data_IF_084289066035
#
_entry.id   IF_084289066035
#
_cell.length_a   1.000
_cell.length_b   1.000
_cell.length_c   1.000
_cell.angle_alpha   90.00
_cell.angle_beta   90.00
_cell.angle_gamma   90.00
#
_symmetry.space_group_name_H-M   'P 1'
#
loop_
_entity.id
_entity.type
_entity.pdbx_description
1 polymer ?
#
# COMPACT_ATOMS: atom_id res chain seq x y z
N UNK A 1 76.97 10.53 -77.22
CA UNK A 1 77.05 9.83 -78.44
C UNK A 1 76.96 8.64 -78.82
N UNK A 2 75.98 7.66 -78.72
CA UNK A 2 76.46 6.41 -79.03
C UNK A 2 77.82 5.60 -79.27
N UNK A 3 77.58 4.11 -79.00
CA UNK A 3 77.00 2.85 -78.79
C UNK A 3 77.45 1.85 -79.00
N UNK A 4 76.92 0.60 -77.79
CA UNK A 4 77.16 -0.92 -78.35
C UNK A 4 78.50 -1.44 -78.16
N UNK A 5 78.37 -2.49 -77.72
CA UNK A 5 77.94 -3.43 -77.67
C UNK A 5 78.40 -4.53 -76.79
N UNK A 6 77.49 -5.72 -76.35
CA UNK A 6 77.62 -6.89 -76.08
C UNK A 6 78.77 -7.84 -75.20
N UNK A 7 78.28 -8.53 -74.23
CA UNK A 7 78.28 -10.07 -73.68
C UNK A 7 80.17 -10.60 -73.38
N UNK A 8 80.38 -11.37 -72.92
CA UNK A 8 80.84 -12.20 -71.73
C UNK A 8 80.25 -12.70 -70.85
N UNK A 9 79.60 -14.01 -70.44
CA UNK A 9 79.24 -14.60 -69.25
C UNK A 9 80.59 -15.09 -68.56
N UNK A 10 80.99 -14.91 -67.70
CA UNK A 10 81.98 -15.65 -66.22
C UNK A 10 81.52 -16.08 -65.22
N UNK A 11 80.41 -17.28 -65.28
CA UNK A 11 80.16 -18.10 -64.12
C UNK A 11 81.83 -18.54 -63.48
N UNK A 12 82.44 -18.06 -62.44
CA UNK A 12 83.16 -18.43 -61.38
C UNK A 12 82.41 -19.42 -60.37
N UNK A 13 82.28 -20.96 -60.78
CA UNK A 13 81.78 -21.39 -59.95
C UNK A 13 83.08 -22.03 -59.30
N UNK A 14 83.03 -21.77 -58.09
CA UNK A 14 83.19 -22.58 -56.98
C UNK A 14 82.65 -23.24 -56.96
N UNK A 15 83.19 -25.01 -57.48
CA UNK A 15 82.32 -26.40 -56.90
C UNK A 15 83.03 -26.60 -55.52
N UNK A 16 82.31 -26.22 -54.38
CA UNK A 16 82.48 -26.74 -53.31
C UNK A 16 82.14 -28.40 -53.07
N UNK A 17 82.99 -29.38 -53.09
CA UNK A 17 82.48 -30.53 -52.88
C UNK A 17 81.61 -30.95 -51.35
N UNK A 18 80.37 -31.03 -51.80
CA UNK A 18 79.97 -32.01 -50.98
C UNK A 18 80.43 -33.59 -50.01
N UNK A 19 81.05 -33.50 -49.05
CA UNK A 19 81.63 -34.71 -48.41
C UNK A 19 80.95 -34.74 -46.90
N UNK A 20 79.25 -35.15 -46.92
CA UNK A 20 78.89 -35.18 -45.24
C UNK A 20 78.12 -33.91 -44.98
N UNK A 21 77.96 -33.12 -45.97
CA UNK A 21 76.71 -31.90 -45.41
C UNK A 21 76.57 -31.04 -44.85
N UNK A 22 78.33 -30.46 -44.54
CA UNK A 22 78.63 -29.01 -43.93
C UNK A 22 79.06 -28.19 -45.11
N UNK A 23 78.29 -27.06 -44.51
CA UNK A 23 79.16 -25.77 -46.08
C UNK A 23 79.95 -24.70 -44.82
N UNK A 24 81.16 -24.76 -45.20
CA UNK A 24 81.98 -24.18 -44.25
C UNK A 24 81.71 -22.86 -43.96
N UNK A 25 81.55 -22.11 -42.70
CA UNK A 25 81.46 -20.62 -42.51
C UNK A 25 80.59 -20.31 -41.34
N UNK A 26 80.05 -21.15 -40.71
CA UNK A 26 79.30 -21.29 -39.46
C UNK A 26 79.70 -22.56 -38.74
N UNK A 27 80.83 -22.10 -37.70
CA UNK A 27 81.10 -23.01 -36.68
C UNK A 27 79.56 -23.17 -35.57
N UNK A 28 79.18 -24.42 -35.61
CA UNK A 28 78.30 -24.63 -35.08
C UNK A 28 78.32 -25.34 -33.66
N UNK A 29 77.60 -23.77 -32.86
CA UNK A 29 77.94 -24.17 -31.51
C UNK A 29 78.51 -25.29 -30.66
N UNK A 30 79.21 -25.53 -29.74
CA UNK A 30 79.65 -26.78 -29.59
C UNK A 30 78.44 -27.53 -28.66
N UNK A 31 78.72 -28.34 -28.86
CA UNK A 31 77.65 -29.70 -27.94
C UNK A 31 77.89 -29.40 -26.45
N UNK A 32 77.14 -28.97 -25.56
CA UNK A 32 77.24 -28.69 -23.98
C UNK A 32 78.05 -29.60 -23.67
N UNK A 33 78.50 -30.65 -24.29
CA UNK A 33 79.78 -32.28 -23.58
C UNK A 33 81.23 -31.13 -23.43
N UNK A 34 81.26 -30.82 -21.71
CA UNK A 34 82.54 -30.42 -21.57
C UNK A 34 82.66 -28.92 -21.72
N UNK A 35 81.44 -27.95 -21.90
CA UNK A 35 81.52 -27.09 -22.13
C UNK A 35 81.22 -26.18 -20.52
N UNK A 36 81.72 -25.28 -19.98
CA UNK A 36 81.26 -24.38 -18.91
C UNK A 36 79.79 -24.20 -18.39
N UNK A 37 78.44 -24.32 -17.33
CA UNK A 37 77.80 -23.53 -17.13
C UNK A 37 77.48 -22.20 -17.55
N UNK A 38 76.53 -21.82 -18.59
CA UNK A 38 76.57 -20.45 -19.01
C UNK A 38 77.41 -20.10 -20.64
N UNK A 39 77.92 -21.14 -21.12
CA UNK A 39 78.55 -21.55 -22.28
C UNK A 39 77.39 -21.30 -22.65
N UNK A 40 77.57 -20.64 -24.29
CA UNK A 40 76.23 -20.78 -25.33
C UNK A 40 76.56 -21.71 -25.73
N UNK A 41 75.19 -22.07 -26.69
CA UNK A 41 74.53 -23.45 -27.21
C UNK A 41 73.29 -23.14 -28.29
N UNK A 42 72.84 -24.16 -29.19
CA UNK A 42 71.91 -23.86 -29.90
C UNK A 42 70.92 -24.94 -29.63
N UNK A 43 69.55 -25.00 -29.32
CA UNK A 43 69.02 -25.88 -28.80
C UNK A 43 68.09 -26.19 -30.32
N UNK A 44 68.37 -27.78 -30.78
CA UNK A 44 68.16 -28.74 -31.90
C UNK A 44 67.13 -28.32 -31.76
N UNK A 45 67.02 -27.60 -33.79
CA UNK A 45 65.60 -27.85 -34.28
C UNK A 45 65.11 -26.27 -34.23
N UNK A 46 65.63 -25.35 -33.18
CA UNK A 46 65.04 -23.73 -32.97
C UNK A 46 66.48 -22.67 -34.05
N UNK A 47 65.82 -21.38 -33.97
CA UNK A 47 66.75 -20.27 -34.52
C UNK A 47 67.01 -19.65 -32.97
N UNK A 48 66.36 -20.26 -31.76
CA UNK A 48 66.67 -19.76 -29.95
C UNK A 48 67.72 -20.25 -29.78
N UNK A 49 69.05 -19.16 -29.37
CA UNK A 49 70.01 -19.96 -28.88
C UNK A 49 69.83 -19.55 -26.80
N UNK A 50 70.55 -20.31 -26.46
CA UNK A 50 70.58 -21.06 -24.47
C UNK A 50 71.95 -21.03 -24.68
N UNK A 51 71.57 -21.76 -23.31
CA UNK A 51 73.09 -21.90 -22.08
C UNK A 51 73.01 -22.99 -21.72
N UNK A 52 74.32 -23.96 -21.87
CA UNK A 52 75.04 -24.91 -21.27
C UNK A 52 74.60 -24.70 -19.85
N UNK A 53 73.65 -25.97 -19.14
CA UNK A 53 73.62 -26.39 -17.94
C UNK A 53 73.24 -27.48 -17.61
N UNK A 54 74.73 -27.89 -16.81
CA UNK A 54 74.84 -29.10 -15.90
C UNK A 54 75.13 -30.05 -17.50
N UNK A 55 76.16 -29.80 -18.60
CA UNK A 55 75.94 -30.47 -19.95
C UNK A 55 74.92 -30.58 -20.95
N UNK A 56 73.90 -29.82 -20.94
CA UNK A 56 72.86 -29.95 -21.75
C UNK A 56 72.55 -28.68 -21.86
N UNK A 57 71.97 -28.25 -23.12
CA UNK A 57 71.57 -26.80 -23.60
C UNK A 57 69.60 -26.28 -22.96
N UNK A 58 69.86 -25.59 -22.43
CA UNK A 58 68.75 -25.03 -21.87
C UNK A 58 68.18 -23.83 -22.64
N UNK A 59 67.17 -23.21 -22.73
CA UNK A 59 66.57 -21.78 -22.65
C UNK A 59 67.01 -21.18 -21.49
N UNK A 60 67.72 -20.09 -21.93
CA UNK A 60 68.24 -18.90 -20.96
C UNK A 60 66.91 -18.33 -20.15
N UNK A 61 66.79 -17.79 -19.35
CA UNK A 61 65.81 -16.86 -19.15
C UNK A 61 65.99 -16.21 -17.90
N UNK A 62 66.23 -14.87 -18.04
CA UNK A 62 66.01 -14.01 -16.94
C UNK A 62 65.69 -14.54 -14.83
N UNK A 63 67.00 -14.65 -14.37
CA UNK A 63 66.70 -15.55 -13.13
C UNK A 63 66.69 -17.02 -13.16
N UNK A 64 67.64 -17.03 -14.00
CA UNK A 64 68.60 -18.94 -13.99
C UNK A 64 69.68 -18.65 -13.23
N UNK A 65 70.31 -17.63 -12.73
CA UNK A 65 71.55 -17.80 -12.54
C UNK A 65 72.68 -17.38 -13.02
N UNK A 66 72.75 -17.30 -14.42
CA UNK A 66 73.80 -17.37 -15.61
C UNK A 66 73.39 -16.15 -16.51
N UNK A 67 74.23 -14.99 -16.90
CA UNK A 67 73.98 -14.14 -18.11
C UNK A 67 74.07 -14.61 -19.51
N UNK A 68 73.77 -14.98 -20.54
CA UNK A 68 73.30 -15.19 -21.44
C UNK A 68 74.05 -14.20 -22.71
N UNK A 69 75.14 -13.85 -22.91
CA UNK A 69 75.95 -12.45 -23.62
C UNK A 69 75.49 -12.77 -24.63
N UNK A 70 74.73 -13.37 -25.81
CA UNK A 70 73.87 -14.06 -27.04
C UNK A 70 72.44 -13.35 -26.74
N UNK A 71 71.84 -13.17 -25.57
CA UNK A 71 70.10 -12.90 -25.60
C UNK A 71 70.33 -11.18 -25.31
N UNK A 72 71.67 -10.97 -25.18
CA UNK A 72 71.77 -9.43 -24.48
C UNK A 72 71.24 -9.06 -23.19
N UNK A 73 71.31 -10.19 -22.26
CA UNK A 73 71.64 -9.92 -20.83
C UNK A 73 72.98 -9.47 -20.49
N UNK A 74 72.11 -8.43 -19.37
CA UNK A 74 73.29 -7.61 -18.32
C UNK A 74 73.38 -8.30 -17.37
N UNK A 75 72.75 -8.78 -16.82
CA UNK A 75 72.48 -8.93 -15.42
C UNK A 75 72.04 -10.73 -15.01
N UNK A 76 71.99 -11.32 -14.29
CA UNK A 76 70.92 -12.65 -13.54
C UNK A 76 71.68 -12.82 -12.31
N UNK A 77 70.83 -12.37 -11.53
CA UNK A 77 70.98 -12.67 -10.22
C UNK A 77 69.94 -13.88 -9.59
N UNK A 78 69.77 -15.02 -10.58
CA UNK A 78 69.37 -16.16 -9.91
C UNK A 78 67.56 -16.18 -9.35
N UNK A 79 66.62 -15.11 -9.65
CA UNK A 79 66.05 -15.08 -8.87
C UNK A 79 64.76 -13.86 -10.17
N UNK A 80 63.51 -13.40 -9.70
CA UNK A 80 62.76 -12.71 -10.17
C UNK A 80 61.71 -11.90 -9.45
N UNK A 81 62.69 -11.10 -8.37
CA UNK A 81 62.33 -10.26 -8.09
C UNK A 81 62.87 -8.76 -8.55
N UNK A 82 62.33 -7.62 -8.35
CA UNK A 82 62.33 -6.32 -9.27
C UNK A 82 63.37 -5.45 -7.81
N UNK A 83 64.26 -4.65 -8.16
CA UNK A 83 65.05 -3.95 -8.05
C UNK A 83 66.32 -4.63 -6.72
N UNK A 84 66.27 -5.58 -7.44
CA UNK A 84 67.44 -6.23 -6.29
C UNK A 84 68.76 -6.76 -7.30
N UNK A 85 69.04 -5.90 -8.59
CA UNK A 85 70.21 -6.31 -8.74
C UNK A 85 69.96 -6.25 -10.79
N UNK A 86 68.73 -6.71 -10.97
CA UNK A 86 68.01 -7.32 -12.41
C UNK A 86 66.79 -7.20 -12.70
N UNK A 87 66.47 -6.82 -13.41
CA UNK A 87 64.53 -7.04 -13.65
C UNK A 87 64.40 -8.11 -14.08
N UNK A 88 62.93 -8.69 -13.76
CA UNK A 88 62.63 -9.70 -13.91
C UNK A 88 62.03 -9.67 -15.82
N UNK A 89 62.46 -10.15 -16.44
CA UNK A 89 62.29 -10.46 -17.43
C UNK A 89 62.82 -10.07 -19.00
N UNK A 90 63.42 -8.52 -18.39
CA UNK A 90 63.95 -7.97 -19.36
C UNK A 90 65.70 -7.65 -19.46
N UNK A 91 66.58 -8.43 -18.10
CA UNK A 91 67.74 -8.76 -17.70
C UNK A 91 68.41 -7.67 -17.90
N UNK A 92 67.80 -6.35 -17.52
CA UNK A 92 68.07 -5.40 -17.70
C UNK A 92 68.90 -5.16 -16.08
N UNK A 93 69.71 -4.28 -15.68
CA UNK A 93 70.14 -3.62 -14.64
C UNK A 93 69.14 -3.05 -13.75
N UNK A 94 68.70 -3.61 -12.78
CA UNK A 94 67.43 -2.44 -11.99
C UNK A 94 67.64 -0.89 -11.68
N UNK A 95 68.75 -0.78 -12.39
CA UNK A 95 69.21 0.93 -11.98
C UNK A 95 70.41 1.33 -12.34
N UNK A 96 71.04 1.84 -13.13
CA UNK A 96 71.69 2.95 -13.80
C UNK A 96 72.40 4.33 -12.93
N UNK A 97 71.02 4.95 -12.56
CA UNK A 97 71.18 5.55 -11.81
C UNK A 97 70.22 5.88 -10.87
N UNK A 98 70.20 7.10 -9.57
CA UNK A 98 69.32 7.04 -8.83
C UNK A 98 68.13 7.19 -8.93
N UNK A 99 67.86 7.79 -10.41
CA UNK A 99 66.22 8.48 -11.39
C UNK A 99 65.66 6.85 -11.74
N UNK A 100 66.57 6.09 -11.78
CA UNK A 100 66.08 4.54 -12.46
C UNK A 100 64.96 3.79 -10.90
N UNK A 101 65.49 3.84 -9.72
CA UNK A 101 64.61 3.29 -9.01
C UNK A 101 63.85 4.71 -8.18
N UNK A 102 63.42 5.84 -9.07
CA UNK A 102 62.30 6.70 -8.44
C UNK A 102 61.01 5.49 -8.84
N UNK A 103 60.40 4.64 -7.98
CA UNK A 103 58.88 4.36 -7.52
C UNK A 103 57.65 5.31 -7.56
N UNK A 104 56.97 4.73 -7.63
CA UNK A 104 55.59 5.92 -7.51
C UNK A 104 55.12 5.94 -5.78
N UNK A 105 56.12 5.60 -5.30
CA UNK A 105 56.13 5.14 -3.28
C UNK A 105 56.78 6.23 -3.00
N UNK A 106 55.67 7.38 -3.16
CA UNK A 106 56.94 8.60 -2.68
C UNK A 106 56.89 8.51 -1.17
N UNK A 107 56.61 7.94 -0.39
CA UNK A 107 56.26 7.63 0.78
C UNK A 107 57.91 6.93 1.71
N UNK A 108 58.01 6.15 1.06
CA UNK A 108 59.40 5.20 1.62
C UNK A 108 60.54 6.23 1.47
N UNK A 109 60.04 7.41 0.09
CA UNK A 109 61.26 8.35 0.62
C UNK A 109 62.26 8.09 -1.22
N UNK A 110 63.19 8.99 -1.26
CA UNK A 110 64.36 8.59 -2.75
C UNK A 110 64.59 7.69 -2.59
N UNK A 111 64.63 6.86 -3.53
CA UNK A 111 65.38 5.81 -3.91
C UNK A 111 66.89 6.26 -4.15
N UNK A 112 68.15 5.44 -4.09
CA UNK A 112 69.47 5.75 -4.28
C UNK A 112 69.70 3.86 -5.04
N UNK A 113 70.67 3.97 -5.77
CA UNK A 113 71.19 3.18 -7.03
C UNK A 113 72.47 2.96 -5.96
N UNK A 114 72.63 1.83 -5.73
CA UNK A 114 73.70 1.24 -5.89
C UNK A 114 74.45 0.94 -6.80
N UNK A 115 75.56 1.68 -7.97
CA UNK A 115 76.13 1.40 -9.42
C UNK A 115 76.92 0.00 -8.97
N UNK A 116 77.36 -0.07 -8.08
CA UNK A 116 78.31 -1.50 -8.00
C UNK A 116 77.38 -2.55 -8.19
N UNK A 117 76.01 -2.51 -7.29
CA UNK A 117 75.35 -3.87 -7.57
C UNK A 117 73.91 -3.95 -8.44
N UNK A 118 74.16 -2.72 -8.72
CA UNK A 118 72.78 -2.27 -9.15
C UNK A 118 71.48 -2.24 -8.21
N UNK A 119 71.34 -2.28 -7.18
CA UNK A 119 70.16 -2.45 -5.99
C UNK A 119 69.62 -1.37 -6.24
N UNK A 120 68.25 -0.98 -6.00
CA UNK A 120 67.59 0.37 -5.54
C UNK A 120 67.49 -0.22 -4.01
N UNK A 121 68.16 1.00 -3.32
CA UNK A 121 67.51 0.87 -1.64
C UNK A 121 66.37 2.22 -1.45
N UNK A 122 65.73 1.57 -0.72
CA UNK A 122 65.22 3.02 -0.65
C UNK A 122 65.48 3.74 0.60
N UNK A 123 65.02 4.91 0.37
CA UNK A 123 65.79 6.20 1.45
C UNK A 123 65.05 6.29 2.53
N UNK A 124 65.42 7.22 3.21
CA UNK A 124 64.56 7.73 4.22
C UNK A 124 62.93 8.39 4.33
N UNK A 125 62.07 7.76 5.39
CA UNK A 125 60.72 7.89 4.73
C UNK A 125 60.28 9.24 4.61
N UNK A 126 59.05 10.04 3.63
CA UNK A 126 59.07 10.76 4.00
C UNK A 126 58.20 11.48 5.14
N UNK A 127 58.17 12.54 5.11
CA UNK A 127 57.64 13.76 6.25
C UNK A 127 56.40 13.41 6.33
N UNK A 128 56.01 13.29 7.34
CA UNK A 128 54.21 13.07 7.91
C UNK A 128 53.55 14.26 6.97
N UNK A 129 52.36 14.13 6.22
CA UNK A 129 52.09 15.58 5.75
C UNK A 129 52.31 15.39 4.06
N UNK A 130 53.29 14.65 3.40
CA UNK A 130 53.83 14.67 2.00
C UNK A 130 52.48 14.10 1.30
N UNK A 131 52.07 14.92 0.19
CA UNK A 131 51.17 14.24 -0.61
C UNK A 131 51.55 13.44 -1.36
N UNK A 132 50.99 12.52 -1.97
CA UNK A 132 51.06 10.89 -2.11
C UNK A 132 49.97 10.46 -3.08
N UNK A 133 50.14 9.48 -4.32
CA UNK A 133 48.98 8.91 -4.85
C UNK A 133 49.04 7.41 -4.71
N UNK A 134 47.87 6.94 -4.39
CA UNK A 134 47.71 5.50 -4.29
C UNK A 134 47.72 4.42 -5.60
N UNK A 135 47.70 3.69 -5.50
CA UNK A 135 47.51 2.63 -6.58
C UNK A 135 46.32 2.76 -7.61
N UNK A 136 45.03 3.34 -6.94
CA UNK A 136 43.98 3.60 -7.39
C UNK A 136 43.53 5.01 -7.76
N UNK A 137 44.96 5.76 -7.66
CA UNK A 137 44.82 7.08 -8.11
C UNK A 137 43.99 8.11 -7.44
N UNK A 138 44.27 7.85 -6.60
CA UNK A 138 43.52 8.57 -4.85
C UNK A 138 44.19 9.34 -4.65
N UNK A 139 44.27 10.32 -4.27
CA UNK A 139 45.07 11.43 -3.78
C UNK A 139 45.21 11.04 -2.03
N UNK A 140 46.63 11.26 -1.78
CA UNK A 140 46.80 10.66 -0.29
C UNK A 140 47.78 11.14 0.49
N UNK A 141 48.10 11.40 1.97
CA UNK A 141 49.02 11.66 2.27
C UNK A 141 50.15 10.48 3.01
N UNK A 142 51.43 10.69 3.18
CA UNK A 142 52.41 10.09 4.11
C UNK A 142 52.12 10.43 5.68
N UNK A 143 52.04 8.75 5.63
CA UNK A 143 51.99 8.71 7.31
C UNK A 143 52.75 7.57 7.76
N UNK A 144 53.83 7.15 8.73
CA UNK A 144 54.25 6.72 9.10
C UNK A 144 55.03 5.51 7.84
N UNK A 145 55.65 6.22 6.63
CA UNK A 145 56.13 5.96 5.57
C UNK A 145 54.90 5.05 4.47
N UNK A 146 53.86 5.03 4.87
CA UNK A 146 52.75 4.67 3.91
C UNK A 146 51.86 5.96 3.62
N UNK A 147 51.32 5.66 2.54
CA UNK A 147 50.41 6.79 1.52
C UNK A 147 48.99 6.18 2.04
N UNK A 148 48.00 7.48 2.46
CA UNK A 148 46.53 6.62 3.10
C UNK A 148 45.89 8.17 2.41
N UNK A 149 44.66 7.57 1.96
CA UNK A 149 43.38 8.55 1.74
C UNK A 149 43.27 9.60 2.70
N UNK A 150 42.92 10.96 2.06
CA UNK A 150 42.52 11.75 2.71
C UNK A 150 40.81 11.88 3.29
N UNK A 151 40.27 11.73 4.52
CA UNK A 151 38.71 11.86 4.74
C UNK A 151 38.20 11.12 5.36
N UNK A 152 36.77 11.93 5.68
CA UNK A 152 36.47 11.33 7.03
C UNK A 152 35.55 9.60 6.84
N UNK A 153 36.25 9.01 7.93
CA UNK A 153 35.94 7.56 8.13
C UNK A 153 37.23 6.69 7.85
N UNK A 154 38.30 7.41 7.88
CA UNK A 154 39.64 6.49 7.79
C UNK A 154 40.54 5.82 9.02
N UNK A 155 39.17 6.12 10.11
CA UNK A 155 39.97 6.19 11.40
C UNK A 155 41.08 6.80 11.80
N UNK A 156 41.05 7.83 11.72
CA UNK A 156 42.26 8.65 12.01
C UNK A 156 41.61 10.41 11.53
N UNK A 157 41.13 11.25 12.96
CA UNK A 157 41.31 12.72 12.57
C UNK A 157 42.54 13.12 11.93
N UNK A 158 42.65 13.62 10.14
CA UNK A 158 43.24 14.83 9.76
C UNK A 158 42.94 15.64 9.99
N UNK A 159 44.19 16.51 9.69
CA UNK A 159 44.16 18.69 9.99
C UNK A 159 43.17 18.91 9.19
N UNK A 160 41.98 19.43 9.95
CA UNK A 160 40.69 19.80 9.30
C UNK A 160 39.47 19.28 9.87
N UNK A 161 39.56 17.91 10.19
CA UNK A 161 38.68 17.15 10.61
C UNK A 161 38.28 17.40 12.16
N UNK A 162 37.25 17.99 12.70
CA UNK A 162 36.95 17.65 14.30
C UNK A 162 36.45 16.01 15.06
N UNK A 163 36.58 14.92 13.97
CA UNK A 163 36.52 13.68 14.11
C UNK A 163 36.96 12.84 13.41
N UNK A 164 37.38 11.74 13.59
CA UNK A 164 37.15 10.44 12.42
C UNK A 164 37.22 9.15 13.18
N UNK A 165 35.49 8.93 13.11
CA UNK A 165 35.23 7.25 13.68
C UNK A 165 35.87 6.28 13.08
N UNK A 166 36.39 6.33 11.52
CA UNK A 166 36.32 5.03 11.22
C UNK A 166 35.19 4.65 10.06
N UNK A 167 34.03 5.20 10.27
CA UNK A 167 33.60 5.17 8.81
C UNK A 167 32.43 6.38 8.55
N UNK A 168 31.02 6.41 7.68
CA UNK A 168 30.67 7.79 7.17
C UNK A 168 29.25 7.40 7.73
N UNK A 169 28.99 6.87 9.01
CA UNK A 169 27.83 6.76 9.15
C UNK A 169 27.20 7.83 10.05
N UNK A 170 26.37 8.95 9.56
CA UNK A 170 25.86 10.09 10.50
C UNK A 170 25.08 9.55 12.12
N UNK A 171 25.20 10.51 12.82
CA UNK A 171 24.80 10.04 14.26
C UNK A 171 25.46 9.12 15.25
N UNK A 172 26.52 8.39 15.34
CA UNK A 172 26.92 8.08 15.70
C UNK A 172 28.36 8.16 16.42
N UNK A 173 29.05 9.36 16.46
CA UNK A 173 29.84 10.39 16.80
C UNK A 173 30.32 11.02 16.03
N UNK A 174 30.77 10.73 14.88
CA UNK A 174 31.33 11.87 13.39
C UNK A 174 30.52 11.50 12.55
N UNK A 175 30.09 12.69 11.71
CA UNK A 175 29.24 12.85 10.79
C UNK A 175 30.11 13.10 9.80
N UNK A 176 29.83 12.36 8.39
CA UNK A 176 30.42 11.72 6.95
C UNK A 176 30.87 13.16 6.41
N UNK A 177 31.02 14.27 7.19
CA UNK A 177 31.98 15.74 6.66
C UNK A 177 32.49 16.19 7.98
N UNK A 178 32.53 14.97 8.93
CA UNK A 178 33.96 15.18 9.71
C UNK A 178 33.49 16.02 10.84
N UNK A 179 32.55 16.77 10.94
CA UNK A 179 31.92 17.27 12.07
C UNK A 179 31.81 16.31 13.06
N UNK A 180 31.75 16.46 14.49
CA UNK A 180 31.01 15.71 15.88
C UNK A 180 29.47 16.31 15.49
N UNK A 181 28.83 15.27 15.70
CA UNK A 181 27.37 15.06 15.83
C UNK A 181 26.45 16.20 16.54
N UNK A 182 27.04 16.11 17.79
CA UNK A 182 26.66 17.05 18.71
C UNK A 182 28.04 17.88 19.85
N UNK A 183 27.30 18.64 20.26
CA UNK A 183 28.19 19.55 21.20
C UNK A 183 27.17 19.88 22.25
N UNK A 184 25.77 20.46 22.43
CA UNK A 184 24.62 20.27 23.82
C UNK A 184 23.63 19.55 23.12
N UNK A 185 22.71 19.09 23.98
CA UNK A 185 21.61 18.99 23.51
C UNK A 185 20.10 19.22 22.43
N UNK A 186 20.58 20.93 22.31
CA UNK A 186 20.01 21.26 21.21
C UNK A 186 20.77 20.96 19.87
N UNK A 187 21.49 20.30 19.98
CA UNK A 187 22.29 19.68 18.55
C UNK A 187 21.64 18.72 17.98
N UNK A 188 21.26 17.77 18.61
CA UNK A 188 20.36 16.54 18.67
C UNK A 188 19.08 17.07 18.02
N UNK A 189 18.45 18.30 18.41
CA UNK A 189 17.07 18.03 17.84
C UNK A 189 16.60 18.42 16.67
N UNK A 190 17.77 18.72 16.09
CA UNK A 190 17.35 18.62 14.41
C UNK A 190 17.21 17.42 13.76
N UNK A 191 17.55 16.58 14.04
CA UNK A 191 17.80 14.88 13.78
C UNK A 191 16.53 13.93 14.48
N UNK A 192 15.67 14.31 14.98
CA UNK A 192 14.56 13.47 15.73
C UNK A 192 13.69 13.75 14.63
N UNK A 193 13.19 12.81 13.98
CA UNK A 193 11.85 13.29 12.99
C UNK A 193 10.68 12.33 13.37
N UNK A 194 10.84 12.03 14.59
CA UNK A 194 9.41 11.30 15.65
C UNK A 194 9.48 11.64 17.04
N UNK A 195 8.80 12.92 17.36
CA UNK A 195 8.11 13.62 18.40
C UNK A 195 7.94 12.42 19.61
N UNK A 196 8.40 11.08 19.31
CA UNK A 196 8.15 10.08 19.80
C UNK A 196 8.73 9.43 21.07
N UNK A 197 10.25 9.78 20.93
CA UNK A 197 11.62 9.53 22.22
C UNK A 197 12.30 10.66 22.43
N UNK A 198 10.76 11.59 23.45
CA UNK A 198 11.38 12.02 24.15
C UNK A 198 12.27 13.39 23.40
N UNK A 199 13.35 14.01 24.59
CA UNK A 199 14.01 15.20 24.08
C UNK A 199 15.74 14.41 23.74
N UNK A 200 16.19 14.58 22.83
CA UNK A 200 17.21 13.55 22.69
C UNK A 200 18.22 14.35 23.62
N UNK A 201 19.33 13.50 23.58
CA UNK A 201 20.75 14.53 24.97
C UNK A 201 22.16 14.16 24.23
N UNK A 202 22.69 14.82 23.98
CA UNK A 202 24.16 14.73 23.81
C UNK A 202 25.08 14.39 25.04
N UNK A 203 25.57 12.81 24.36
CA UNK A 203 26.41 12.22 24.96
C UNK A 203 27.84 12.99 24.51
N UNK A 204 28.36 14.00 25.99
CA UNK A 204 29.80 15.22 25.57
C UNK A 204 31.02 13.97 25.64
N UNK A 205 30.45 13.34 26.18
CA UNK A 205 31.46 12.20 26.32
C UNK A 205 32.52 11.72 24.51
N UNK A 206 31.28 11.00 24.03
CA UNK A 206 31.20 10.25 22.53
C UNK A 206 30.97 11.70 21.48
N UNK A 207 30.33 12.43 22.05
CA UNK A 207 29.36 13.55 20.83
C UNK A 207 28.87 12.80 20.28
N UNK A 208 28.25 11.77 20.75
CA UNK A 208 26.70 11.33 20.45
C UNK A 208 25.24 11.53 20.39
N UNK A 209 24.56 11.61 19.63
CA UNK A 209 23.02 11.75 20.28
C UNK A 209 22.31 10.60 20.81
N UNK A 210 21.86 10.85 21.62
CA UNK A 210 21.08 9.44 22.31
C UNK A 210 19.53 9.89 22.58
N UNK A 211 18.95 8.96 21.39
CA UNK A 211 17.00 9.08 22.02
C UNK A 211 16.67 8.89 23.23
N UNK A 212 15.80 10.43 23.50
CA UNK A 212 15.09 9.95 24.70
C UNK A 212 14.20 8.95 25.23
N UNK A 213 13.73 9.16 26.21
CA UNK A 213 12.84 8.12 27.09
C UNK A 213 11.40 8.08 25.81
N UNK A 214 11.35 7.04 26.06
CA UNK A 214 10.09 6.58 24.75
C UNK A 214 8.90 7.15 25.63
N UNK A 215 7.91 7.81 24.79
CA UNK A 215 7.00 8.65 25.25
C UNK A 215 5.87 7.32 25.54
N UNK A 216 5.42 7.33 26.50
CA UNK A 216 4.21 6.56 26.76
C UNK A 216 3.18 7.10 26.43
N UNK A 217 2.53 6.81 24.97
CA UNK A 217 1.50 6.81 25.21
C UNK A 217 -0.21 6.11 25.19
N UNK A 218 -0.09 5.10 26.37
CA UNK A 218 -0.84 4.66 27.01
C UNK A 218 -1.21 5.29 28.07
N UNK A 219 -3.06 5.49 27.61
CA UNK A 219 -3.78 6.78 28.29
C UNK A 219 -5.01 5.47 29.63
N UNK A 220 -4.41 4.42 29.24
CA UNK A 220 -5.08 3.61 30.21
C UNK A 220 -6.83 3.25 29.62
N UNK A 221 -6.74 3.37 28.53
CA UNK A 221 -8.01 3.32 27.91
C UNK A 221 -8.15 1.80 27.31
N UNK A 222 -8.22 0.95 27.57
CA UNK A 222 -8.24 -0.28 26.50
C UNK A 222 -8.89 -0.79 25.86
N UNK A 223 -10.16 0.56 25.13
CA UNK A 223 -10.64 0.59 23.89
C UNK A 223 -9.84 1.16 23.19
N UNK A 224 -8.85 1.64 23.04
CA UNK A 224 -8.20 2.42 21.95
C UNK A 224 -6.72 1.79 21.79
N UNK A 225 -5.86 1.52 20.79
CA UNK A 225 -4.87 1.32 20.41
C UNK A 225 -3.89 2.55 20.44
N UNK A 226 -3.69 2.13 21.31
CA UNK A 226 -2.55 3.21 21.89
C UNK A 226 -1.19 3.50 20.75
N UNK A 227 -0.47 4.23 20.37
CA UNK A 227 0.59 4.12 19.28
C UNK A 227 1.16 5.38 18.89
N UNK A 228 2.33 5.22 18.92
CA UNK A 228 3.63 7.32 18.93
C UNK A 228 3.35 7.29 17.21
N UNK A 229 3.16 8.13 16.64
CA UNK A 229 2.93 8.41 15.27
C UNK A 229 4.12 9.32 15.15
N UNK A 230 4.80 9.01 14.79
CA UNK A 230 6.61 10.23 14.40
C UNK A 230 6.11 11.74 13.90
N UNK A 231 5.33 12.13 13.62
CA UNK A 231 5.03 13.50 13.29
C UNK A 231 3.95 13.96 14.62
N UNK A 232 2.63 13.25 14.69
CA UNK A 232 1.48 13.60 15.38
C UNK A 232 1.65 13.21 16.98
N UNK A 233 2.57 12.50 16.85
CA UNK A 233 3.15 12.23 18.68
C UNK A 233 2.03 10.87 18.66
N UNK A 234 1.24 11.05 20.53
CA UNK A 234 0.13 10.05 20.80
C UNK A 234 -0.99 9.84 20.11
N UNK A 235 -1.08 9.08 19.20
CA UNK A 235 -2.60 8.52 18.31
C UNK A 235 -2.88 7.42 19.46
N UNK A 236 -4.05 7.80 19.95
CA UNK A 236 -5.30 6.91 20.53
C UNK A 236 -6.19 6.28 19.88
N UNK A 237 -5.99 5.67 18.88
CA UNK A 237 -6.89 5.14 17.98
C UNK A 237 -7.95 4.01 18.40
N UNK A 238 -9.14 4.64 18.08
CA UNK A 238 -10.82 3.80 18.46
C UNK A 238 -11.09 2.79 17.20
N UNK A 239 -10.66 2.96 16.43
CA UNK A 239 -11.25 2.14 14.87
C UNK A 239 -10.67 0.67 15.64
N UNK A 240 -10.00 0.21 15.76
CA UNK A 240 -9.58 -1.11 16.10
C UNK A 240 -11.27 -1.97 16.74
N UNK A 241 -11.47 -1.31 17.45
CA UNK A 241 -12.96 -1.31 18.13
C UNK A 241 -14.20 -1.06 18.17
N UNK A 242 -14.05 0.21 16.93
CA UNK A 242 -15.22 0.86 16.01
C UNK A 242 -14.84 0.64 15.07
N UNK A 243 -15.19 -0.28 14.02
CA UNK A 243 -14.61 -0.86 12.83
C UNK A 243 -15.75 0.00 11.89
N UNK A 244 -16.43 0.00 12.01
CA UNK A 244 -17.56 0.30 11.09
C UNK A 244 -18.31 2.02 11.13
N UNK A 245 -17.53 2.90 12.54
CA UNK A 245 -17.93 3.83 13.08
C UNK A 245 -19.14 4.02 13.23
N UNK A 246 -20.33 3.45 13.67
CA UNK A 246 -21.34 3.75 14.53
C UNK A 246 -20.92 4.57 15.90
N UNK A 247 -19.84 4.25 16.29
CA UNK A 247 -19.48 4.75 17.88
C UNK A 247 -20.00 3.77 19.32
N UNK A 248 -20.55 2.91 18.79
CA UNK A 248 -20.36 1.35 19.54
C UNK A 248 -19.19 0.73 19.29
N UNK A 249 -19.26 -0.08 20.43
CA UNK A 249 -17.66 -0.91 20.29
C UNK A 249 -17.94 -2.14 20.45
N UNK A 250 -16.91 -2.94 19.96
CA UNK A 250 -16.78 -4.89 19.82
C UNK A 250 -16.24 -4.96 21.29
N UNK A 251 -17.19 -5.10 22.55
CA UNK A 251 -17.38 -5.78 23.51
C UNK A 251 -16.05 -5.51 24.51
N UNK A 252 -15.43 -4.10 24.50
CA UNK A 252 -14.09 -3.87 25.48
C UNK A 252 -15.25 -2.87 26.11
N UNK A 253 -14.89 -2.71 27.52
CA UNK A 253 -15.61 -2.48 29.04
C UNK A 253 -17.20 -2.47 28.78
N UNK A 254 -17.93 -3.91 28.47
CA UNK A 254 -19.60 -3.88 28.09
C UNK A 254 -19.89 -3.32 26.53
N UNK A 255 -19.09 -2.99 26.03
CA UNK A 255 -19.20 -2.38 24.73
C UNK A 255 -20.46 -3.39 24.21
N UNK A 256 -21.21 -2.86 23.13
CA UNK A 256 -22.88 -2.87 23.00
C UNK A 256 -23.18 -3.51 21.47
N UNK A 257 -22.38 -3.56 20.56
CA UNK A 257 -22.49 -3.61 19.26
C UNK A 257 -21.59 -4.93 19.10
N UNK A 258 -22.65 -5.82 18.73
CA UNK A 258 -22.51 -7.30 18.26
C UNK A 258 -22.17 -7.15 16.53
N UNK A 259 -21.98 -6.21 15.99
CA UNK A 259 -21.53 -7.06 14.77
C UNK A 259 -20.70 -5.54 13.81
N UNK A 260 -19.68 -5.35 14.41
CA UNK A 260 -18.08 -4.77 13.72
C UNK A 260 -17.77 -4.12 12.71
N UNK A 261 -18.91 -4.55 11.70
CA UNK A 261 -18.75 -4.19 10.45
C UNK A 261 -19.97 -3.59 9.89
N UNK A 262 -20.75 -3.81 10.04
CA UNK A 262 -22.19 -2.73 9.95
C UNK A 262 -22.73 -1.69 10.92
N UNK A 263 -22.63 -0.44 10.31
CA UNK A 263 -23.15 0.82 11.04
C UNK A 263 -24.54 0.97 11.38
N UNK A 264 -25.34 -0.04 11.19
CA UNK A 264 -26.55 -0.26 11.12
C UNK A 264 -27.00 -1.27 12.02
N UNK A 265 -26.17 -1.87 13.06
CA UNK A 265 -26.13 -3.23 13.99
C UNK A 265 -25.66 -2.94 15.73
N UNK A 266 -26.29 -1.98 16.25
CA UNK A 266 -25.68 -1.78 17.88
C UNK A 266 -27.27 -1.28 19.32
N UNK A 267 -26.18 -1.84 19.94
CA UNK A 267 -27.68 -1.94 21.39
C UNK A 267 -28.22 -0.53 21.26
N UNK A 268 -29.83 -0.92 21.26
CA UNK A 268 -31.04 0.12 20.89
C UNK A 268 -31.17 0.58 19.60
N UNK A 269 -30.52 0.38 18.20
CA UNK A 269 -30.68 0.38 17.32
C UNK A 269 -32.44 -0.15 17.09
N UNK A 270 -32.96 0.55 15.72
CA UNK A 270 -34.50 0.00 15.55
C UNK A 270 -34.46 -1.84 14.67
N UNK A 271 -34.49 -2.73 15.60
CA UNK A 271 -35.14 -3.68 14.77
C UNK A 271 -35.86 -3.81 13.91
N UNK A 272 -35.06 -3.94 12.84
CA UNK A 272 -36.05 -4.56 11.44
C UNK A 272 -36.09 -5.72 10.91
N UNK A 273 -37.05 -6.06 10.02
CA UNK A 273 -37.00 -7.76 9.32
C UNK A 273 -35.94 -7.37 8.39
N UNK A 274 -34.46 -7.54 8.69
CA UNK A 274 -33.82 -7.91 7.68
C UNK A 274 -32.85 -8.61 7.81
N UNK A 275 -33.01 -9.71 9.19
CA UNK A 275 -32.25 -10.95 9.23
C UNK A 275 -30.83 -10.84 10.08
N UNK A 276 -31.09 -9.52 10.42
CA UNK A 276 -30.30 -8.94 11.48
C UNK A 276 -30.42 -9.13 12.68
N UNK A 277 -29.93 -9.20 13.72
CA UNK A 277 -30.04 -8.64 15.41
C UNK A 277 -29.73 -6.54 15.10
N UNK A 278 -30.27 -6.24 14.44
CA UNK A 278 -29.90 -4.71 14.41
C UNK A 278 -29.67 -3.87 16.00
N UNK A 279 -30.43 -4.63 16.97
CA UNK A 279 -30.30 -3.61 18.24
C UNK A 279 -29.63 -4.72 19.41
N UNK A 280 -28.85 -5.79 19.02
CA UNK A 280 -27.86 -6.69 19.47
C UNK A 280 -28.84 -7.43 20.66
N UNK A 281 -30.11 -7.90 20.97
CA UNK A 281 -30.72 -8.16 21.80
C UNK A 281 -31.30 -9.46 22.04
N UNK A 282 -30.21 -10.43 21.80
CA UNK A 282 -30.26 -11.72 21.70
C UNK A 282 -31.97 -11.89 21.29
N UNK A 283 -32.00 -12.32 19.68
CA UNK A 283 -32.90 -12.59 18.81
C UNK A 283 -32.64 -12.05 17.22
N UNK A 284 -33.03 -12.79 16.26
CA UNK A 284 -33.09 -12.20 14.42
C UNK A 284 -34.32 -11.51 14.47
N UNK A 285 -34.65 -10.33 14.27
CA UNK A 285 -35.75 -9.97 13.63
C UNK A 285 -36.90 -9.88 14.68
N UNK A 286 -36.40 -10.18 16.54
CA UNK A 286 -37.02 -10.11 17.27
C UNK A 286 -38.88 -9.07 17.98
N UNK A 287 -38.14 -7.93 16.77
CA UNK A 287 -39.28 -6.82 17.12
C UNK A 287 -40.41 -6.80 15.59
N UNK A 288 -41.28 -7.82 15.19
CA UNK A 288 -41.96 -7.97 13.73
C UNK A 288 -43.22 -7.23 14.05
N UNK A 289 -43.14 -6.28 13.02
CA UNK A 289 -44.62 -6.42 12.74
C UNK A 289 -45.88 -7.07 12.80
N UNK A 290 -46.90 -6.51 13.53
CA UNK A 290 -48.48 -7.21 13.93
C UNK A 290 -49.38 -7.29 12.19
N UNK A 291 -49.57 -8.63 12.17
CA UNK A 291 -50.66 -8.70 11.35
C UNK A 291 -51.79 -9.12 12.08
N UNK A 292 -52.89 -8.29 10.87
CA UNK A 292 -54.43 -8.66 11.78
C UNK A 292 -55.36 -9.18 10.73
N UNK A 293 -56.33 -10.19 11.09
CA UNK A 293 -57.24 -10.79 10.32
C UNK A 293 -58.00 -9.49 9.56
N UNK A 294 -58.01 -9.48 8.18
CA UNK A 294 -58.63 -9.09 7.09
C UNK A 294 -58.96 -9.73 6.11
N UNK A 295 -60.62 -10.40 6.62
CA UNK A 295 -61.09 -11.02 5.96
C UNK A 295 -61.65 -10.71 4.48
N UNK A 296 -62.06 -9.37 3.91
CA UNK A 296 -62.12 -9.50 2.85
C UNK A 296 -61.31 -8.52 1.58
N UNK A 297 -60.40 -7.74 2.68
CA UNK A 297 -59.35 -7.60 2.18
C UNK A 297 -59.11 -6.15 1.59
N UNK A 298 -60.13 -5.38 2.75
CA UNK A 298 -60.05 -3.96 2.31
C UNK A 298 -58.71 -2.87 3.02
N UNK A 299 -58.47 -3.64 3.72
CA UNK A 299 -56.86 -3.07 4.47
C UNK A 299 -57.10 -3.04 5.83
N UNK A 300 -58.33 -2.86 6.12
CA UNK A 300 -58.97 -2.86 7.58
C UNK A 300 -59.15 -4.35 8.31
N UNK A 301 -58.84 -4.17 9.26
CA UNK A 301 -59.09 -5.29 10.63
C UNK A 301 -60.54 -5.22 11.14
N UNK A 302 -61.37 -5.90 11.17
CA UNK A 302 -62.09 -5.75 12.50
C UNK A 302 -61.83 -5.65 14.18
N UNK A 303 -61.07 -6.43 14.66
CA UNK A 303 -60.36 -6.66 15.79
C UNK A 303 -58.96 -7.44 15.65
N UNK A 304 -58.14 -7.54 17.16
CA UNK A 304 -57.06 -7.80 17.78
C UNK A 304 -57.09 -9.33 17.49
N UNK A 305 -57.85 -10.16 17.64
CA UNK A 305 -58.38 -11.94 17.90
C UNK A 305 -57.15 -12.18 16.60
N UNK A 306 -56.35 -13.03 17.41
CA UNK A 306 -55.59 -14.19 16.36
C UNK A 306 -54.27 -13.23 15.75
N UNK A 307 -54.20 -11.91 16.45
CA UNK A 307 -53.10 -11.06 15.40
C UNK A 307 -51.91 -11.68 15.87
N UNK A 308 -50.89 -11.91 14.83
CA UNK A 308 -49.30 -12.83 14.65
C UNK A 308 -48.55 -11.44 14.46
N UNK A 309 -47.40 -11.71 15.47
CA UNK A 309 -46.19 -10.83 15.16
C UNK A 309 -45.47 -11.63 14.11
N UNK A 310 -44.79 -11.38 12.62
CA UNK A 310 -44.25 -11.89 11.80
C UNK A 310 -43.68 -10.95 11.05
N UNK A 311 -42.59 -11.14 10.37
CA UNK A 311 -41.94 -10.22 9.03
C UNK A 311 -42.48 -10.50 8.09
N UNK A 312 -42.80 -11.63 7.52
CA UNK A 312 -43.78 -11.96 6.57
C UNK A 312 -45.27 -11.77 6.48
N UNK A 313 -45.85 -11.91 5.42
CA UNK A 313 -47.45 -11.77 6.04
C UNK A 313 -47.28 -13.45 5.85
N UNK A 314 -48.64 -13.11 7.12
CA UNK A 314 -48.90 -14.91 7.50
C UNK A 314 -49.32 -15.81 6.13
N UNK A 315 -49.23 -17.07 6.04
CA UNK A 315 -50.39 -17.63 5.66
C UNK A 315 -52.29 -17.17 5.79
N UNK A 316 -52.86 -17.31 4.78
CA UNK A 316 -54.34 -17.09 4.86
C UNK A 316 -55.00 -17.49 6.20
N UNK A 317 -55.92 -17.15 6.80
CA UNK A 317 -55.76 -17.43 7.98
C UNK A 317 -57.49 -17.97 7.53
N UNK A 318 -57.59 -19.35 8.35
CA UNK A 318 -59.20 -20.06 7.62
C UNK A 318 -58.70 -20.72 6.39
N UNK A 319 -57.84 -20.68 5.90
CA UNK A 319 -57.81 -20.27 4.18
C UNK A 319 -58.32 -19.93 3.18
N UNK A 320 -58.93 -18.64 3.80
CA UNK A 320 -59.27 -17.73 2.87
C UNK A 320 -59.16 -16.24 3.36
N UNK A 321 -59.24 -15.89 4.36
CA UNK A 321 -58.69 -14.49 5.16
C UNK A 321 -57.63 -13.93 4.61
N UNK A 322 -57.35 -12.54 4.24
CA UNK A 322 -56.09 -12.04 4.50
C UNK A 322 -55.74 -11.30 5.34
N UNK A 323 -54.54 -10.69 5.76
CA UNK A 323 -54.11 -9.63 6.44
C UNK A 323 -53.81 -8.12 6.43
N UNK A 324 -53.62 -7.59 7.25
CA UNK A 324 -53.53 -6.08 7.10
C UNK A 324 -52.47 -6.00 8.26
N UNK A 325 -51.52 -4.85 8.72
CA UNK A 325 -50.76 -4.29 9.84
C UNK A 325 -51.24 -3.06 10.22
N UNK A 326 -52.60 -2.96 9.78
CA UNK A 326 -53.39 -1.57 10.68
C UNK A 326 -53.86 -2.29 11.55
N UNK A 327 -53.30 -1.71 12.82
CA UNK A 327 -54.23 -2.23 13.90
C UNK A 327 -55.26 -1.49 14.35
N UNK A 328 -56.74 -2.25 14.36
CA UNK A 328 -57.94 -2.12 14.83
C UNK A 328 -57.93 -1.28 16.29
N UNK A 329 -58.03 0.29 16.29
CA UNK A 329 -58.05 1.01 17.30
C UNK A 329 -59.03 2.16 17.56
N UNK A 330 -60.11 1.74 17.38
CA UNK A 330 -61.38 3.29 17.50
C UNK A 330 -61.75 2.77 15.95
N UNK A 331 -62.88 3.65 16.15
CA UNK A 331 -64.12 3.72 14.51
C UNK A 331 -63.15 4.12 13.60
N UNK A 332 -62.15 5.34 13.42
CA UNK A 332 -61.53 5.39 11.82
C UNK A 332 -60.59 4.67 11.59
N UNK A 333 -60.55 3.77 12.44
CA UNK A 333 -59.50 2.55 11.81
C UNK A 333 -60.09 1.20 12.02
N UNK A 334 -61.27 0.91 12.50
CA UNK A 334 -61.57 -0.68 13.02
C UNK A 334 -62.58 -0.51 11.31
N UNK A 335 -62.43 -2.13 11.05
CA UNK A 335 -63.44 -2.86 10.18
C UNK A 335 -64.86 -2.61 11.10
N UNK A 336 -66.17 -2.61 10.69
CA UNK A 336 -67.09 -2.70 11.32
C UNK A 336 -67.64 -4.07 10.22
N UNK A 337 -67.29 -4.63 9.35
CA UNK A 337 -67.65 -5.36 8.50
C UNK A 337 -66.59 -6.59 8.34
N UNK A 338 -66.03 -7.04 8.31
CA UNK A 338 -64.79 -8.31 8.05
C UNK A 338 -65.48 -9.13 7.23
N UNK A 339 -66.98 -8.95 6.65
CA UNK A 339 -67.25 -9.71 5.50
C UNK A 339 -67.31 -8.97 4.20
N UNK A 340 -67.63 -7.61 4.08
CA UNK A 340 -67.55 -6.76 3.19
C UNK A 340 -66.88 -6.01 2.55
N UNK A 341 -65.77 -5.79 1.91
CA UNK A 341 -65.29 -4.80 1.14
C UNK A 341 -65.34 -3.95 0.89
N UNK A 342 -66.70 -3.42 1.01
CA UNK A 342 -67.01 -2.20 0.43
C UNK A 342 -67.51 -1.37 2.16
N UNK A 343 -67.83 -1.96 3.07
CA UNK A 343 -67.69 -1.36 4.26
C UNK A 343 -66.22 -1.06 4.95
N UNK A 344 -65.75 -0.27 5.02
CA UNK A 344 -64.75 0.62 6.07
C UNK A 344 -63.91 1.75 6.25
N UNK A 345 -63.31 1.81 7.26
CA UNK A 345 -63.33 3.33 7.97
C UNK A 345 -63.49 4.17 6.87
N UNK A 346 -63.96 5.14 6.59
CA UNK A 346 -63.65 6.30 6.04
C UNK A 346 -63.84 6.42 4.55
N UNK A 347 -64.71 5.04 4.05
CA UNK A 347 -65.37 5.10 2.80
C UNK A 347 -66.30 5.92 1.90
N UNK A 348 -66.22 6.48 0.92
CA UNK A 348 -66.75 7.55 0.04
C UNK A 348 -67.63 6.87 -0.84
N UNK A 349 -67.45 5.84 -1.12
CA UNK A 349 -68.54 5.33 -2.60
C UNK A 349 -70.26 5.14 -2.21
N UNK A 350 -70.69 5.57 -3.07
CA UNK A 350 -71.95 5.50 -3.11
C UNK A 350 -72.65 4.34 -3.08
N UNK A 351 -73.35 3.93 -2.09
CA UNK A 351 -74.44 2.51 -1.99
C UNK A 351 -76.08 2.46 -2.20
N UNK A 352 -76.28 1.75 -3.34
CA UNK A 352 -77.85 2.38 -3.00
C UNK A 352 -78.59 1.14 -2.63
N UNK A 353 -78.20 0.28 -1.60
CA UNK A 353 -78.70 -1.09 -0.98
C UNK A 353 -77.86 -0.38 0.57
N UNK A 354 -78.92 -1.20 1.40
CA UNK A 354 -78.36 -1.55 2.78
C UNK A 354 -77.19 -2.84 2.83
N UNK A 355 -76.13 -2.60 3.82
CA UNK A 355 -75.58 -3.48 4.11
C UNK A 355 -76.28 -4.82 3.88
N UNK A 356 -75.11 -5.97 3.16
CA UNK A 356 -76.00 -7.31 2.72
C UNK A 356 -75.42 -8.23 4.17
N UNK A 357 -76.41 -8.50 4.86
CA UNK A 357 -76.20 -9.59 5.57
C UNK A 357 -76.15 -8.92 7.14
N UNK A 358 -76.58 -7.67 7.01
CA UNK A 358 -76.62 -7.31 8.63
C UNK A 358 -78.37 -7.33 8.89
N UNK A 359 -78.32 -7.89 10.59
CA UNK A 359 -79.66 -7.92 11.33
C UNK A 359 -80.25 -6.93 11.23
N UNK A 360 -79.59 -5.40 10.87
CA UNK A 360 -80.67 -4.82 10.63
C UNK A 360 -80.98 -4.42 8.95
N UNK A 361 -82.06 -4.27 8.32
CA UNK A 361 -82.17 -3.99 6.99
C UNK A 361 -82.16 -2.54 6.52
N UNK A 362 -81.80 -1.94 7.47
CA UNK A 362 -81.63 -0.21 7.55
C UNK A 362 -80.27 -0.11 7.29
N UNK A 363 -79.59 -1.14 7.47
CA UNK A 363 -77.79 -0.27 7.87
C UNK A 363 -77.36 0.09 6.72
N UNK A 364 -76.61 0.97 6.96
CA UNK A 364 -76.16 1.76 5.74
C UNK A 364 -74.43 2.78 6.27
N UNK A 365 -73.79 2.06 6.98
CA UNK A 365 -72.66 2.51 7.92
C UNK A 365 -71.71 2.16 6.88
N UNK A 366 -71.25 2.25 5.61
CA UNK A 366 -70.01 1.82 4.89
C UNK A 366 -69.15 2.18 5.19
N UNK A 367 -68.87 3.91 5.97
CA UNK A 367 -67.78 4.05 6.56
C UNK A 367 -67.15 3.68 7.84
N UNK A 368 -67.99 3.10 8.33
CA UNK A 368 -67.55 3.03 10.28
C UNK A 368 -67.43 3.72 11.10
N UNK A 369 -68.77 4.77 10.95
CA UNK A 369 -68.21 6.00 11.70
C UNK A 369 -69.49 5.97 12.74
N UNK A 370 -70.18 5.10 12.87
CA UNK A 370 -71.23 4.90 13.72
C UNK A 370 -72.87 5.77 13.37
N UNK A 371 -72.73 6.14 12.15
CA UNK A 371 -73.46 7.05 11.80
C UNK A 371 -74.24 6.65 10.36
N UNK A 372 -75.47 5.87 10.52
CA UNK A 372 -76.59 5.44 9.61
C UNK A 372 -76.94 6.50 8.26
N UNK A 373 -75.68 6.86 7.34
CA UNK A 373 -75.61 7.79 6.22
C UNK A 373 -76.13 7.37 5.16
N UNK A 374 -77.69 7.44 4.77
CA UNK A 374 -77.44 6.50 2.76
C UNK A 374 -77.08 7.61 2.04
N UNK A 375 -76.49 7.45 0.94
CA UNK A 375 -76.02 8.07 0.07
C UNK A 375 -77.07 8.77 -1.05
N UNK A 376 -77.64 9.92 -1.44
CA UNK A 376 -78.89 10.39 -2.47
C UNK A 376 -78.52 11.62 -3.13
N UNK A 377 -78.51 10.60 -4.70
CA UNK A 377 -78.64 11.25 -6.03
C UNK A 377 -79.10 12.40 -5.77
N UNK A 378 -78.39 13.63 -6.65
CA UNK A 378 -79.09 14.57 -7.16
C UNK A 378 -80.09 14.19 -8.28
N UNK A 379 -81.08 14.95 -7.94
CA UNK A 379 -81.74 15.29 -9.38
C UNK A 379 -81.66 15.37 -10.71
N UNK A 380 -82.10 14.48 -11.58
CA UNK A 380 -81.38 14.66 -12.83
C UNK A 380 -82.28 15.96 -13.32
N UNK A 381 -81.90 16.87 -14.28
CA UNK A 381 -82.21 18.09 -14.73
C UNK A 381 -83.23 18.56 -15.35
N UNK A 382 -84.75 18.45 -14.37
CA UNK A 382 -85.70 18.79 -14.62
C UNK A 382 -86.91 17.43 -14.21
N UNK A 383 -86.46 16.56 -13.67
CA UNK A 383 -87.35 15.70 -12.36
C UNK A 383 -88.37 16.66 -11.80
N UNK A 384 -89.42 16.63 -11.63
CA UNK A 384 -90.71 16.91 -10.94
C UNK A 384 -90.63 16.17 -9.48
N UNK A 385 -90.27 17.40 -8.51
CA UNK A 385 -90.68 16.99 -6.77
C UNK A 385 -91.48 15.88 -6.99
N UNK A 386 -91.48 14.98 -5.83
CA UNK A 386 -92.28 13.74 -5.21
C UNK A 386 -93.42 14.77 -4.33
N UNK A 387 -94.70 13.65 -5.11
CA UNK A 387 -95.98 14.34 -3.46
C UNK A 387 -95.61 13.63 -2.18
N UNK A 388 -95.68 13.84 -1.45
CA UNK A 388 -95.41 13.30 0.13
C UNK A 388 -96.51 13.04 -0.14
N UNK A 389 -96.47 11.71 0.68
CA UNK A 389 -98.10 11.22 0.98
C UNK A 389 -98.26 10.10 2.37
N UNK A 390 -99.08 9.65 2.46
CA UNK A 390 -99.13 9.13 3.57
C UNK A 390 -99.60 7.87 3.26
N UNK A 391 -98.85 6.62 3.10
CA UNK A 391 -99.12 5.24 3.42
C UNK A 391 -98.76 4.69 4.35
N UNK A 392 -99.96 3.91 4.72
CA UNK A 392 -99.97 2.75 6.26
C UNK A 392 -99.47 3.91 7.13
N UNK A 393 -100.57 4.58 7.45
CA UNK A 393 -100.00 5.77 8.82
C UNK A 393 -98.52 6.07 8.54
N UNK A 394 -97.41 6.11 8.14
CA UNK A 394 -96.35 7.21 8.03
C UNK A 394 -96.47 7.66 6.90
N UNK A 395 -95.67 8.65 7.04
CA UNK A 395 -95.41 9.85 5.89
C UNK A 395 -94.11 9.05 4.96
N UNK A 396 -94.45 9.04 3.72
CA UNK A 396 -93.67 8.27 2.99
C UNK A 396 -93.62 9.32 1.49
N UNK A 397 -92.35 9.34 1.02
CA UNK A 397 -92.32 9.55 -0.21
C UNK A 397 -90.53 9.40 -0.96
N UNK A 398 -90.02 9.68 -1.98
CA UNK A 398 -88.67 9.85 -2.22
C UNK A 398 -88.12 10.85 -1.90
N UNK A 399 -86.92 10.76 -1.03
CA UNK A 399 -85.96 12.31 -0.93
C UNK A 399 -84.94 12.65 -1.79
N UNK A 400 -84.65 13.63 -1.93
CA UNK A 400 -83.72 14.27 -2.98
C UNK A 400 -82.58 15.35 -2.76
N UNK A 401 -81.66 15.37 -2.85
CA UNK A 401 -80.83 16.49 -2.91
C UNK A 401 -81.51 17.57 -3.24
N UNK A 402 -81.51 18.57 -2.63
CA UNK A 402 -82.53 20.42 -3.36
C UNK A 402 -81.63 21.42 -4.04
N UNK A 403 -80.45 20.92 -3.08
CA UNK A 403 -79.72 21.98 -4.14
C UNK A 403 -78.22 21.11 -4.17
N UNK A 404 -77.74 21.10 -5.81
CA UNK A 404 -76.64 20.56 -5.95
C UNK A 404 -75.06 21.55 -5.38
N UNK A 405 -74.59 20.48 -4.53
CA UNK A 405 -73.36 21.25 -3.92
C UNK A 405 -72.84 20.56 -3.95
N UNK A 406 -71.08 20.58 -3.89
CA UNK A 406 -70.16 19.62 -4.02
C UNK A 406 -70.18 18.72 -2.63
N UNK A 407 -69.35 18.06 -3.11
CA UNK A 407 -69.08 17.30 -1.99
C UNK A 407 -68.17 17.71 -0.82
N UNK A 408 -68.79 17.17 0.69
CA UNK A 408 -67.72 17.63 1.97
C UNK A 408 -68.33 19.25 2.22
N UNK A 409 -69.46 19.74 1.48
CA UNK A 409 -70.27 20.84 1.61
C UNK A 409 -71.58 20.55 2.38
N UNK A 410 -72.08 21.53 3.07
CA UNK A 410 -73.44 21.70 3.51
C UNK A 410 -74.64 22.00 2.36
N UNK A 411 -75.70 20.58 2.03
CA UNK A 411 -76.30 20.86 1.04
C UNK A 411 -77.91 20.58 1.63
N UNK A 412 -78.76 21.20 1.01
CA UNK A 412 -80.40 21.01 1.47
C UNK A 412 -80.80 20.11 0.64
N UNK A 413 -81.91 19.04 1.63
CA UNK A 413 -82.16 18.41 1.49
C UNK A 413 -83.98 17.56 1.53
N UNK A 414 -84.83 17.16 0.75
CA UNK A 414 -86.04 17.28 1.17
C UNK A 414 -86.47 15.39 1.16
N UNK A 415 -87.49 15.56 2.50
CA UNK A 415 -88.06 14.26 2.74
C UNK A 415 -89.20 14.55 3.19
N UNK A 416 -90.00 13.40 3.15
CA UNK A 416 -91.31 13.39 4.01
C UNK A 416 -91.59 13.29 5.17
N UNK A 417 -92.18 13.82 5.91
CA UNK A 417 -92.28 14.40 7.52
C UNK A 417 -93.46 14.49 8.11
N UNK A 418 -94.13 13.64 9.22
CA UNK A 418 -95.24 13.92 9.94
C UNK A 418 -95.15 15.36 10.22
N UNK A 419 -96.20 16.51 9.72
CA UNK A 419 -96.70 17.90 10.93
C UNK A 419 -98.77 17.46 11.35
N UNK A 420 -98.25 18.27 11.87
CA UNK A 420 -100.03 18.44 12.48
C UNK A 420 -101.05 19.00 11.33
N UNK A 421 -100.39 19.37 9.56
CA UNK A 421 -101.28 19.62 9.00
C UNK A 421 -101.48 18.45 7.75
N UNK A 422 -100.64 17.33 8.23
CA UNK A 422 -100.74 15.67 7.22
C UNK A 422 -98.96 15.94 6.81
N UNK A 423 -98.55 14.89 6.21
CA UNK A 423 -97.68 14.48 5.16
C UNK A 423 -96.61 15.84 4.76
N UNK A 424 -95.88 16.18 5.06
CA UNK A 424 -95.02 17.71 4.52
C UNK A 424 -93.83 17.13 4.00
N UNK A 425 -93.47 18.15 2.89
CA UNK A 425 -92.27 18.07 2.83
C UNK A 425 -91.35 18.99 3.46
N UNK A 426 -90.34 18.11 4.36
CA UNK A 426 -89.23 19.19 4.87
C UNK A 426 -88.27 19.36 4.66
N UNK A 427 -87.42 20.40 4.59
CA UNK A 427 -85.73 20.73 4.34
C UNK A 427 -85.16 20.40 5.72
N UNK A 428 -83.95 19.79 5.38
CA UNK A 428 -82.86 19.79 6.30
C UNK A 428 -81.23 20.00 5.58
N UNK A 429 -80.50 20.95 6.53
CA UNK A 429 -79.16 21.07 6.01
C UNK A 429 -78.35 19.98 6.89
N UNK A 430 -77.26 19.30 6.12
CA UNK A 430 -76.58 18.10 6.67
C UNK A 430 -75.50 17.91 5.40
N UNK A 431 -74.13 17.56 5.92
CA UNK A 431 -72.95 17.57 4.78
C UNK A 431 -73.44 17.06 3.55
N UNK A 432 -73.13 16.94 2.47
CA UNK A 432 -73.30 16.10 1.48
C UNK A 432 -71.89 15.39 1.12
N UNK A 433 -72.02 14.00 1.74
CA UNK A 433 -71.59 13.17 1.19
C UNK A 433 -71.04 12.73 -0.26
N UNK A 434 -69.48 12.76 -0.21
CA UNK A 434 -69.19 12.55 -1.79
C UNK A 434 -68.93 11.28 -2.60
N UNK A 435 -69.12 11.51 -3.52
CA UNK A 435 -68.63 10.12 -4.77
C UNK A 435 -66.92 10.59 -4.65
#
# INVERSE_FOLDING_TARGET
>A
MRRYLFAFIGLASACSLVVDGKLDGKEAAPDCEGADDGTPCELDGSEAMGICRSQACSVSTCGDGLVDANNEEQCDDGNEVSGDGCEPGSCAFSCEADADCEDIFVCNGTESCDAATHTCTAGTSAADGTACVLEDESDGECRAGTCRVFGCGNGLPDDGEQCDDGNEVSNDGCESDCTVSCFTDEDCVELDQTVCDGADTCDTATNTCMGGELLDCDDANPCTADSCDPIEGCVNDPTPFDMDMDGHFAGCEGGDDCDDTDDTVYTGAEELCDGKDNNCVMGIDEVAPVWYVDCDGDGFAADTNNAVPSCDEPAPFGGTCGWTNTRPSGPSVTDCNDDNRLVYPGQTAYQSSAITGEPDPTDFDYNCDEEETRDYRPLPSGALIISCSTAFGRCSGTAYMTTDTACGRTGTYSYCAASLRGCERVERSQQVSCR
#
